data_IF_451786663954
#
_entry.id   IF_451786663954
#
_cell.length_a   1.000
_cell.length_b   1.000
_cell.length_c   1.000
_cell.angle_alpha   90.00
_cell.angle_beta   90.00
_cell.angle_gamma   90.00
#
_symmetry.space_group_name_H-M   'P 1'
#
loop_
_entity.id
_entity.type
_entity.pdbx_description
1 polymer ?
#
# COMPACT_ATOMS: atom_id res chain seq x y z
N UNK A 1 -6.67 -27.39 24.13
CA UNK A 1 -7.22 -26.47 23.61
C UNK A 1 -6.31 -25.73 22.67
N UNK A 2 -6.29 -26.00 21.48
CA UNK A 2 -5.45 -25.02 20.08
C UNK A 2 -5.92 -23.81 19.84
N UNK A 3 -5.75 -22.76 20.00
CA UNK A 3 -6.07 -22.07 19.45
C UNK A 3 -5.86 -21.39 17.70
N UNK A 4 -7.22 -21.51 17.17
CA UNK A 4 -7.42 -21.61 15.69
C UNK A 4 -6.27 -20.63 15.13
N UNK A 5 -6.04 -20.49 14.01
CA UNK A 5 -5.06 -19.96 13.35
C UNK A 5 -6.20 -18.59 13.10
N UNK A 6 -5.22 -17.37 13.48
CA UNK A 6 -5.71 -16.45 13.49
C UNK A 6 -5.95 -15.50 11.95
N UNK A 7 -7.02 -16.32 11.15
CA UNK A 7 -6.87 -15.72 9.75
C UNK A 7 -6.58 -14.20 10.13
N UNK A 8 -5.70 -13.40 9.24
CA UNK A 8 -5.44 -12.36 9.39
C UNK A 8 -6.66 -11.49 8.41
N UNK A 9 -7.23 -10.57 8.84
CA UNK A 9 -8.28 -9.65 8.43
C UNK A 9 -7.41 -9.12 7.00
N UNK A 10 -8.51 -8.35 5.99
CA UNK A 10 -7.80 -7.89 4.95
C UNK A 10 -6.99 -6.27 5.53
N UNK A 11 -7.63 -5.74 6.46
CA UNK A 11 -6.85 -4.45 7.00
C UNK A 11 -5.54 -4.88 8.03
N UNK A 12 -5.41 -5.83 8.37
CA UNK A 12 -4.23 -6.72 9.23
C UNK A 12 -3.11 -6.69 7.25
N UNK A 13 -3.61 -7.93 6.99
CA UNK A 13 -2.48 -7.91 5.29
C UNK A 13 -2.24 -6.41 4.81
N UNK A 14 -3.48 -6.13 4.44
CA UNK A 14 -2.68 -4.36 4.13
C UNK A 14 -1.70 -3.29 4.40
N UNK A 15 -2.42 -3.45 6.00
CA UNK A 15 -1.37 -2.61 6.86
C UNK A 15 0.20 -2.81 6.96
N UNK A 16 0.68 -4.91 7.12
CA UNK A 16 1.63 -5.29 6.75
C UNK A 16 2.32 -5.10 5.59
N UNK A 17 1.69 -5.27 4.64
CA UNK A 17 2.29 -4.79 3.18
C UNK A 17 2.71 -3.66 3.03
N UNK A 18 1.96 -2.66 3.07
CA UNK A 18 1.98 -1.64 2.89
C UNK A 18 3.38 -0.76 3.80
N UNK A 19 3.16 -1.05 5.15
CA UNK A 19 4.09 -0.81 5.89
C UNK A 19 5.67 -1.78 5.59
N UNK A 20 5.63 -2.75 5.12
CA UNK A 20 6.89 -3.93 4.89
C UNK A 20 7.82 -2.78 3.27
N UNK A 21 6.70 -2.45 2.39
CA UNK A 21 7.39 -1.98 1.71
C UNK A 21 7.02 0.12 1.73
N UNK A 22 7.24 0.69 2.36
CA UNK A 22 6.78 1.74 2.48
C UNK A 22 8.53 2.58 1.75
N UNK A 23 9.40 1.87 2.99
CA UNK A 23 10.60 2.64 2.42
C UNK A 23 11.02 2.89 1.16
N UNK A 24 10.94 1.54 0.28
CA UNK A 24 10.85 1.49 -1.06
C UNK A 24 9.92 2.78 -1.98
N UNK A 25 9.06 2.16 -1.44
CA UNK A 25 7.53 2.93 -2.31
C UNK A 25 8.32 4.56 -2.17
N UNK A 26 8.71 4.87 -0.96
CA UNK A 26 8.73 6.48 -0.84
C UNK A 26 9.94 6.34 -1.68
N UNK A 27 11.03 5.67 -2.14
CA UNK A 27 12.39 5.66 -2.75
C UNK A 27 11.85 6.13 -4.37
N UNK A 28 10.86 5.08 -4.72
CA UNK A 28 10.50 5.26 -6.12
C UNK A 28 9.77 6.06 -5.95
N UNK A 29 8.87 6.74 -5.95
CA UNK A 29 7.96 8.46 -5.30
C UNK A 29 9.16 8.93 -5.57
N UNK A 30 9.76 9.81 -4.75
CA UNK A 30 10.79 10.44 -4.40
C UNK A 30 12.05 10.85 -5.70
N UNK A 31 11.87 9.47 -6.42
CA UNK A 31 12.48 9.54 -7.96
C UNK A 31 11.77 10.02 -8.74
N UNK A 32 10.61 9.58 -8.99
CA UNK A 32 9.45 9.99 -9.62
C UNK A 32 9.12 11.16 -9.92
N UNK A 33 8.78 11.85 -8.61
CA UNK A 33 8.46 13.31 -8.48
C UNK A 33 9.66 14.62 -7.85
N UNK A 34 11.26 13.87 -8.27
CA UNK A 34 12.17 14.47 -7.42
C UNK A 34 11.88 15.62 -6.49
N UNK A 35 10.62 15.41 -5.67
CA UNK A 35 10.90 15.91 -4.36
C UNK A 35 10.38 14.84 -2.85
N UNK A 36 11.27 14.68 -1.97
CA UNK A 36 10.31 13.68 -0.73
C UNK A 36 9.22 14.21 0.03
N UNK A 37 9.13 15.18 -0.04
CA UNK A 37 7.86 16.11 0.76
C UNK A 37 6.54 15.37 -0.21
N UNK A 38 6.34 16.03 -1.32
CA UNK A 38 5.57 15.04 -2.54
C UNK A 38 5.33 13.93 -2.18
N UNK A 39 6.67 12.85 -1.89
CA UNK A 39 6.06 11.74 -2.47
C UNK A 39 5.71 11.07 -0.79
N UNK A 40 5.83 11.83 0.47
CA UNK A 40 5.53 11.45 0.88
C UNK A 40 3.67 11.55 1.16
N UNK A 41 3.78 12.79 0.81
CA UNK A 41 1.78 13.26 0.88
C UNK A 41 1.25 11.79 -0.20
N UNK A 42 2.00 11.68 -1.43
CA UNK A 42 1.57 10.92 -2.46
C UNK A 42 0.93 9.43 -2.05
N UNK A 43 2.14 9.24 -1.17
CA UNK A 43 2.26 7.65 -0.63
C UNK A 43 0.72 7.59 1.00
N UNK A 44 0.62 8.61 1.68
CA UNK A 44 -0.06 8.86 2.53
C UNK A 44 -1.63 8.73 1.80
N UNK A 45 -1.95 9.26 1.05
CA UNK A 45 -3.11 9.35 0.00
C UNK A 45 -3.50 7.76 -0.73
N UNK A 46 -1.65 7.42 -1.26
CA UNK A 46 -2.41 6.11 -1.88
C UNK A 46 -2.88 4.87 -1.14
N UNK A 47 -1.90 5.28 0.27
CA UNK A 47 -2.23 4.25 1.72
C UNK A 47 -4.12 4.30 1.73
N UNK A 48 -4.44 5.73 2.13
CA UNK A 48 -6.10 6.37 2.02
C UNK A 48 -6.95 5.21 0.57
N UNK A 49 -6.53 5.69 -0.36
CA UNK A 49 -7.27 5.25 -1.78
C UNK A 49 -7.08 3.59 -1.40
N UNK A 50 -5.98 2.76 -1.08
CA UNK A 50 -5.68 1.28 -1.06
C UNK A 50 -6.90 1.06 -0.06
N UNK A 51 -6.81 1.93 1.31
CA UNK A 51 -7.96 1.28 2.53
C UNK A 51 -9.43 1.47 2.07
N UNK A 52 -10.12 2.55 1.16
CA UNK A 52 -11.07 2.56 0.28
C UNK A 52 -11.59 1.48 -0.35
N UNK A 53 -9.95 0.24 -0.71
CA UNK A 53 -10.59 -0.68 -1.36
C UNK A 53 -10.23 -1.62 -0.77
N UNK A 54 -10.18 -1.80 0.37
CA UNK A 54 -9.44 -2.75 1.11
C UNK A 54 -10.42 -4.16 1.31
N UNK A 55 -11.93 -4.07 0.81
CA UNK A 55 -12.04 -5.34 0.53
C UNK A 55 -11.67 -6.76 -0.84
N UNK A 56 -11.19 -5.82 -1.46
CA UNK A 56 -10.68 -6.74 -2.65
C UNK A 56 -9.18 -7.13 -2.32
N UNK A 57 -8.31 -6.87 -1.09
CA UNK A 57 -7.41 -6.95 -0.52
C UNK A 57 -7.09 -9.15 -0.61
N UNK A 58 -7.75 -9.65 -0.44
CA UNK A 58 -7.78 -10.94 -0.20
C UNK A 58 -7.71 -11.90 -1.19
N UNK A 59 -8.68 -10.81 -2.24
CA UNK A 59 -8.45 -11.49 -3.54
C UNK A 59 -7.33 -10.82 -4.50
N UNK A 60 -6.81 -9.73 -3.90
CA UNK A 60 -5.46 -9.26 -5.00
C UNK A 60 -4.52 -10.61 -5.01
N UNK A 61 -3.89 -11.19 -6.30
CA UNK A 61 -2.97 -11.95 -6.46
C UNK A 61 -1.99 -11.49 -6.18
N UNK A 62 -1.30 -10.19 -6.76
CA UNK A 62 0.02 -9.63 -6.04
C UNK A 62 -0.10 -8.44 -5.36
N UNK A 63 -0.55 -8.11 -4.43
CA UNK A 63 -0.72 -7.13 -3.71
C UNK A 63 0.62 -5.62 -3.49
N UNK A 64 1.49 -6.05 -3.59
CA UNK A 64 2.70 -5.14 -3.55
C UNK A 64 2.65 -4.36 -5.46
N UNK A 65 2.29 -5.09 -6.29
CA UNK A 65 1.57 -4.69 -7.92
C UNK A 65 0.60 -3.53 -7.40
N UNK A 66 -0.61 -4.47 -6.71
CA UNK A 66 -1.62 -3.49 -6.93
C UNK A 66 -1.16 -2.33 -6.36
N UNK A 67 -0.54 -2.22 -5.04
CA UNK A 67 -0.07 -1.04 -4.04
C UNK A 67 0.50 0.14 -5.03
N UNK A 68 1.46 -0.45 -6.14
CA UNK A 68 2.50 0.46 -6.40
C UNK A 68 1.67 1.23 -7.91
N UNK A 69 0.78 0.11 -8.30
CA UNK A 69 -0.34 1.03 -9.72
C UNK A 69 -1.18 2.05 -8.76
N UNK A 70 -1.62 1.76 -7.49
CA UNK A 70 -2.47 2.72 -7.13
C UNK A 70 -1.14 4.23 -6.78
N UNK A 71 -0.27 3.89 -6.54
CA UNK A 71 0.33 4.77 -5.52
C UNK A 71 0.92 5.53 -7.37
N UNK A 72 1.50 5.36 -7.83
CA UNK A 72 2.13 5.58 -9.26
C UNK A 72 1.23 6.27 -10.12
N UNK A 73 0.00 5.69 -10.06
CA UNK A 73 -1.62 6.45 -10.32
C UNK A 73 -1.78 8.13 -9.51
N UNK A 74 -1.53 7.66 -8.14
CA UNK A 74 -1.67 9.23 -7.57
C UNK A 74 -0.92 9.66 -7.67
N UNK A 75 0.78 9.77 -8.02
CA UNK A 75 1.47 10.56 -8.58
C UNK A 75 1.39 11.29 -9.57
N UNK A 76 0.45 10.79 -10.50
CA UNK A 76 0.34 11.19 -11.73
C UNK A 76 -1.28 12.16 -11.83
N UNK A 77 -2.17 12.22 -11.18
CA UNK A 77 -3.25 13.01 -10.76
C UNK A 77 -2.76 14.22 -10.49
#
# INVERSE_FOLDING_TARGET
MAKAPHNASADEVLLAAFNRMRDELLSTLTLYLGNRDDACDVAQEAFLKCWRHREEVLQVHNLRAWIYRIALNTARD
#
